data_IF_001697904231
#
_entry.id   IF_001697904231
#
_cell.length_a   1.000
_cell.length_b   1.000
_cell.length_c   1.000
_cell.angle_alpha   90.00
_cell.angle_beta   90.00
_cell.angle_gamma   90.00
#
_symmetry.space_group_name_H-M   'P 1'
#
loop_
_entity.id
_entity.type
_entity.pdbx_description
1 polymer ?
#
# COMPACT_ATOMS: atom_id res chain seq x y z
N UNK A 1 -18.14 -7.69 6.14
CA UNK A 1 -18.12 -6.20 6.09
C UNK A 1 -18.85 -5.81 5.15
N UNK A 2 -19.54 -5.00 4.76
CA UNK A 2 -20.60 -4.61 3.56
C UNK A 2 -19.36 -4.12 2.88
N UNK A 3 -19.43 -4.66 1.67
CA UNK A 3 -18.94 -3.91 0.04
C UNK A 3 -19.01 -2.04 -0.11
N UNK A 4 -20.10 -1.92 0.89
CA UNK A 4 -19.88 -0.43 0.06
C UNK A 4 -19.01 0.67 1.04
N UNK A 5 -18.85 0.06 2.08
CA UNK A 5 -17.17 0.90 3.11
C UNK A 5 -16.29 0.76 2.22
N UNK A 6 -15.96 -0.71 1.58
CA UNK A 6 -14.62 -0.90 1.28
C UNK A 6 -14.41 -0.11 -0.14
N UNK A 7 -15.86 0.05 -1.06
CA UNK A 7 -15.60 0.93 -2.06
C UNK A 7 -15.05 2.42 -2.09
N UNK A 8 -15.34 3.18 -1.10
CA UNK A 8 -15.65 4.56 -0.45
C UNK A 8 -14.33 4.81 -0.05
N UNK A 9 -13.57 3.59 0.72
CA UNK A 9 -12.22 3.70 1.28
C UNK A 9 -11.04 3.62 0.08
N UNK A 10 -11.23 2.70 -1.38
CA UNK A 10 -10.46 2.55 -2.04
C UNK A 10 -10.57 4.01 -3.13
N UNK A 11 -11.50 5.06 -2.87
CA UNK A 11 -11.92 5.78 -3.96
C UNK A 11 -11.13 6.17 -3.05
N UNK A 12 -11.61 6.62 -2.00
CA UNK A 12 -10.57 7.94 -0.98
C UNK A 12 -9.12 7.58 -1.28
N UNK A 13 -8.43 6.12 -0.76
CA UNK A 13 -6.91 5.93 -1.34
C UNK A 13 -6.69 6.39 -2.54
N UNK A 14 -7.23 6.11 -3.40
CA UNK A 14 -6.94 6.27 -4.96
C UNK A 14 -7.38 7.93 -5.20
N UNK A 15 -7.34 8.78 -4.45
CA UNK A 15 -6.70 10.86 -3.92
C UNK A 15 -6.17 10.68 -3.25
N UNK A 16 -5.04 9.68 -2.35
CA UNK A 16 -3.89 9.99 -1.61
C UNK A 16 -2.51 9.70 -2.63
N UNK A 17 -1.59 10.11 -1.88
CA UNK A 17 -0.06 10.21 -2.59
C UNK A 17 0.41 8.71 -1.82
N UNK A 18 0.06 7.84 -2.63
CA UNK A 18 0.56 6.35 -2.21
C UNK A 18 -0.29 4.96 -3.07
N UNK A 19 0.85 3.86 -2.53
CA UNK A 19 0.13 3.05 -2.63
C UNK A 19 -0.60 2.11 -1.59
N UNK A 20 -1.84 1.79 -1.25
CA UNK A 20 -2.39 0.99 0.25
C UNK A 20 -2.57 -0.49 -0.46
N UNK A 21 -2.03 -1.10 0.29
CA UNK A 21 -2.08 -2.62 0.00
C UNK A 21 -3.88 -2.98 0.84
N UNK A 22 -4.02 -4.17 0.24
CA UNK A 22 -5.07 -4.75 0.63
C UNK A 22 -5.78 -4.91 2.06
N UNK A 23 -4.58 -4.75 3.00
CA UNK A 23 -4.93 -5.27 4.22
C UNK A 23 -5.21 -3.86 4.94
N UNK A 24 -4.92 -2.62 4.21
CA UNK A 24 -4.39 -1.76 5.00
C UNK A 24 -6.23 -0.96 4.80
N UNK A 25 -6.11 -1.12 3.39
CA UNK A 25 -7.94 -0.90 2.68
C UNK A 25 -8.49 -1.86 3.44
N UNK A 26 -8.84 -2.66 3.77
CA UNK A 26 -9.88 -3.73 4.29
C UNK A 26 -9.99 -3.33 5.94
N UNK A 27 -8.92 -2.60 6.50
CA UNK A 27 -8.49 -2.25 7.89
C UNK A 27 -9.18 -0.95 8.27
N UNK A 28 -8.89 0.06 7.18
CA UNK A 28 -9.54 1.30 7.19
C UNK A 28 -10.82 1.22 6.83
N UNK A 29 -11.16 0.13 6.07
CA UNK A 29 -13.23 -0.51 5.32
C UNK A 29 -13.75 -0.72 7.03
N UNK A 30 -13.16 -1.44 7.57
CA UNK A 30 -13.48 -1.83 9.09
C UNK A 30 -13.77 -0.53 10.13
N UNK A 31 -13.17 0.27 9.81
CA UNK A 31 -12.67 1.57 10.91
C UNK A 31 -14.16 2.11 10.27
N UNK A 32 -13.94 2.33 8.86
CA UNK A 32 -15.21 3.00 8.69
C UNK A 32 -16.90 2.50 9.11
N UNK A 33 -16.86 1.22 8.42
CA UNK A 33 -17.83 0.69 9.17
C UNK A 33 -18.33 1.46 10.67
N UNK A 34 -17.28 0.81 11.40
CA UNK A 34 -17.17 1.18 13.49
C UNK A 34 -17.91 2.75 13.20
N UNK A 35 -17.29 3.73 12.76
CA UNK A 35 -17.68 4.85 13.21
C UNK A 35 -18.83 5.37 12.31
N UNK A 36 -19.39 4.88 11.12
CA UNK A 36 -20.92 5.01 10.69
C UNK A 36 -21.88 4.20 11.75
N UNK A 37 -21.34 2.97 12.04
CA UNK A 37 -22.15 1.75 13.33
C UNK A 37 -22.01 3.22 14.66
N UNK A 38 -21.49 3.78 14.66
CA UNK A 38 -21.17 4.58 15.86
C UNK A 38 -22.34 6.11 15.85
N UNK A 39 -22.01 6.57 14.97
CA UNK A 39 -22.88 7.45 14.10
C UNK A 39 -24.19 7.45 14.71
N UNK A 40 -24.72 5.81 13.76
CA UNK A 40 -26.02 5.83 13.60
C UNK A 40 -26.28 5.53 15.16
N UNK A 41 -26.35 5.40 16.01
CA UNK A 41 -26.11 5.05 17.36
C UNK A 41 -26.83 6.43 18.06
N UNK A 42 -26.00 7.51 17.69
CA UNK A 42 -26.23 8.91 17.84
C UNK A 42 -27.26 9.55 17.15
N UNK A 43 -27.73 9.20 15.93
CA UNK A 43 -28.79 9.39 15.03
C UNK A 43 -27.88 10.63 14.03
N UNK A 44 -26.39 10.04 13.69
CA UNK A 44 -25.62 11.08 13.04
C UNK A 44 -25.46 9.78 11.61
N UNK A 45 -26.25 10.13 10.16
CA UNK A 45 -26.05 9.82 9.44
C UNK A 45 -24.91 10.00 8.55
N UNK A 46 -24.17 9.08 7.75
CA UNK A 46 -23.38 8.71 6.52
C UNK A 46 -22.52 9.98 5.95
N UNK A 47 -23.88 10.91 5.71
CA UNK A 47 -23.87 11.84 5.03
C UNK A 47 -23.45 13.15 5.88
N UNK A 48 -23.88 13.52 6.61
CA UNK A 48 -23.85 14.05 8.38
C UNK A 48 -21.88 14.54 8.39
N UNK A 49 -21.20 13.32 8.49
CA UNK A 49 -19.53 13.50 8.53
C UNK A 49 -19.68 14.32 7.67
N UNK A 50 -19.59 14.81 6.23
CA UNK A 50 -18.85 15.42 5.45
C UNK A 50 -18.75 16.84 5.85
N UNK A 51 -19.78 17.03 6.52
CA UNK A 51 -19.60 18.59 6.71
C UNK A 51 -18.41 18.79 8.13
N UNK A 52 -17.47 17.62 8.40
CA UNK A 52 -16.60 17.82 9.50
C UNK A 52 -15.55 17.24 9.25
N UNK A 53 -15.61 16.01 8.63
CA UNK A 53 -14.37 15.53 7.76
C UNK A 53 -14.65 14.39 6.43
N UNK A 54 -13.82 14.00 5.57
CA UNK A 54 -14.07 12.98 4.82
C UNK A 54 -13.42 11.77 5.35
N UNK A 55 -14.34 11.32 6.30
CA UNK A 55 -14.77 9.94 7.19
C UNK A 55 -13.80 8.78 6.36
N UNK A 56 -14.22 8.08 5.07
CA UNK A 56 -13.26 7.69 4.33
C UNK A 56 -11.99 7.68 3.65
N UNK A 57 -11.05 9.13 3.91
CA UNK A 57 -9.55 9.50 3.65
C UNK A 57 -9.71 9.20 5.20
N UNK A 58 -9.75 9.96 6.05
CA UNK A 58 -9.23 9.86 7.69
C UNK A 58 -9.22 8.42 7.63
N UNK A 59 -10.11 7.86 7.10
CA UNK A 59 -9.91 6.01 7.93
C UNK A 59 -8.36 5.69 7.34
N UNK A 60 -8.59 5.79 5.52
CA UNK A 60 -6.92 5.21 5.38
C UNK A 60 -5.86 6.29 6.03
N UNK A 61 -6.09 7.31 6.29
CA UNK A 61 -4.91 8.00 7.21
C UNK A 61 -4.52 8.00 8.66
N UNK A 62 -5.90 7.14 8.82
CA UNK A 62 -5.67 6.67 10.59
C UNK A 62 -4.56 5.19 10.62
N UNK A 63 -5.40 4.43 9.09
CA UNK A 63 -4.83 3.23 8.85
C UNK A 63 -3.58 3.30 9.24
N UNK A 64 -2.82 3.87 8.85
CA UNK A 64 -1.59 3.99 7.54
C UNK A 64 -0.19 4.09 9.28
N UNK A 65 -0.77 4.67 10.33
CA UNK A 65 1.08 5.11 11.17
C UNK A 65 1.01 3.83 11.81
N UNK A 66 0.43 3.06 12.13
CA UNK A 66 0.69 1.60 13.00
C UNK A 66 1.85 0.86 11.94
N UNK A 67 1.81 1.32 10.84
CA UNK A 67 3.17 0.66 9.61
C UNK A 67 4.58 1.56 9.60
N UNK A 68 4.41 2.21 10.38
CA UNK A 68 6.23 3.38 10.57
C UNK A 68 6.49 2.72 11.79
N UNK A 69 5.60 2.19 12.44
CA UNK A 69 6.16 1.55 13.86
C UNK A 69 6.94 0.11 13.95
N UNK A 70 6.59 -0.55 12.81
CA UNK A 70 6.93 -1.95 12.33
C UNK A 70 8.04 -1.63 11.18
N UNK A 71 8.55 -0.26 10.70
CA UNK A 71 9.98 -0.30 9.60
C UNK A 71 11.15 -1.09 10.48
N UNK A 72 11.88 -1.28 9.59
CA UNK A 72 13.25 -2.14 9.24
C UNK A 72 14.06 -0.89 10.29
N UNK A 73 14.38 -1.32 11.28
CA UNK A 73 15.57 -0.58 12.00
C UNK A 73 16.85 -0.87 11.71
N UNK A 74 16.93 -1.92 10.74
CA UNK A 74 18.43 -2.36 10.42
C UNK A 74 18.37 -2.79 8.87
N UNK A 75 19.97 -2.45 8.17
CA UNK A 75 19.84 -3.23 7.37
C UNK A 75 20.08 -4.44 6.71
N UNK A 76 20.00 -5.29 8.07
CA UNK A 76 19.84 -7.20 8.20
C UNK A 76 18.21 -7.04 7.57
N UNK A 77 17.34 -6.67 8.87
CA UNK A 77 16.10 -6.31 8.73
C UNK A 77 15.37 -6.19 7.31
N UNK A 78 15.89 -4.77 6.84
CA UNK A 78 15.26 -4.31 5.26
C UNK A 78 15.76 -5.77 4.38
N UNK A 79 17.23 -6.10 4.34
CA UNK A 79 17.08 -7.25 3.61
C UNK A 79 16.52 -8.65 3.72
N UNK A 80 16.05 -9.10 4.74
CA UNK A 80 15.62 -10.22 5.60
C UNK A 80 13.82 -10.15 4.29
N UNK A 81 13.37 -8.63 4.63
CA UNK A 81 12.22 -8.44 4.33
C UNK A 81 11.88 -8.07 2.50
N UNK A 82 13.38 -7.70 1.93
CA UNK A 82 12.91 -7.75 0.61
C UNK A 82 13.41 -9.10 0.32
N UNK A 83 13.73 -10.39 0.76
CA UNK A 83 14.09 -11.55 0.05
C UNK A 83 12.54 -12.13 0.25
N UNK A 84 11.65 -12.08 1.76
CA UNK A 84 10.30 -11.98 1.49
C UNK A 84 9.80 -11.80 0.27
N UNK A 85 9.63 -10.28 0.04
CA UNK A 85 9.55 -10.02 -1.38
C UNK A 85 9.69 -10.27 -2.22
N UNK A 86 11.18 -10.83 -2.66
CA UNK A 86 11.51 -11.60 -4.03
C UNK A 86 10.98 -12.62 -4.18
N UNK A 87 10.32 -13.59 -2.95
CA UNK A 87 9.83 -15.20 -2.97
C UNK A 87 8.66 -14.86 -3.44
N UNK A 88 7.85 -13.61 -2.40
CA UNK A 88 6.43 -13.65 -3.06
C UNK A 88 6.42 -13.28 -4.18
N UNK A 89 6.97 -12.90 -5.19
CA UNK A 89 6.85 -11.92 -6.39
C UNK A 89 7.27 -13.25 -7.24
N UNK A 90 8.31 -14.03 -6.87
CA UNK A 90 8.76 -15.56 -7.98
C UNK A 90 7.43 -16.19 -7.58
N UNK A 91 7.33 -16.70 -6.14
CA UNK A 91 5.78 -17.94 -6.41
C UNK A 91 4.75 -17.41 -7.31
N UNK A 92 4.87 -16.06 -7.26
CA UNK A 92 3.55 -15.45 -8.42
C UNK A 92 3.91 -15.38 -9.74
N UNK A 93 4.86 -15.96 -10.13
CA UNK A 93 5.02 -16.16 -11.31
C UNK A 93 5.69 -14.63 -11.73
N UNK A 94 6.32 -13.94 -10.86
CA UNK A 94 6.97 -12.33 -11.60
C UNK A 94 8.49 -12.63 -10.81
N UNK A 95 9.39 -12.57 -12.45
CA UNK A 95 10.81 -13.26 -12.45
C UNK A 95 10.98 -10.98 -11.46
N UNK A 96 11.97 -11.71 -10.22
CA UNK A 96 12.61 -10.49 -9.74
C UNK A 96 13.68 -11.04 -9.38
N UNK A 97 14.62 -9.90 -9.37
CA UNK A 97 16.10 -9.90 -9.06
C UNK A 97 16.23 -9.07 -8.00
N UNK A 98 16.89 -8.94 -6.77
CA UNK A 98 16.86 -8.52 -5.63
C UNK A 98 18.90 -8.23 -5.96
N UNK A 99 19.09 -7.02 -6.07
CA UNK A 99 20.46 -6.00 -6.04
C UNK A 99 20.43 -5.46 -4.54
N UNK A 100 21.36 -5.42 -3.33
CA UNK A 100 21.34 -5.16 -2.45
C UNK A 100 20.00 -4.91 -1.36
N UNK A 101 19.22 -3.46 -1.37
CA UNK A 101 18.19 -3.17 -0.68
C UNK A 101 16.83 -2.79 -1.78
N UNK A 102 17.42 -3.78 -2.65
CA UNK A 102 16.18 -3.09 -3.86
C UNK A 102 15.84 -3.98 -4.50
N UNK A 103 14.44 -4.68 -5.04
CA UNK A 103 13.97 -5.73 -5.65
C UNK A 103 13.60 -5.21 -6.90
N UNK A 104 13.98 -5.79 -8.42
CA UNK A 104 13.41 -5.11 -9.30
C UNK A 104 13.05 -6.43 -10.26
N UNK A 105 11.56 -5.49 -10.94
CA UNK A 105 10.87 -6.76 -11.55
C UNK A 105 11.49 -7.13 -12.87
N UNK A 106 11.27 -7.80 -13.79
CA UNK A 106 11.68 -7.96 -14.83
C UNK A 106 10.41 -7.14 -15.58
N UNK A 107 11.37 -6.63 -16.94
CA UNK A 107 10.64 -5.26 -17.66
C UNK A 107 9.23 -6.22 -18.51
N UNK A 108 9.09 -7.56 -19.00
CA UNK A 108 8.49 -7.87 -19.56
C UNK A 108 7.63 -7.91 -18.57
N UNK A 109 7.40 -7.59 -17.20
CA UNK A 109 6.19 -8.19 -16.41
C UNK A 109 5.80 -6.70 -16.12
N UNK A 110 7.09 -5.62 -15.55
CA UNK A 110 6.74 -4.28 -14.70
C UNK A 110 7.51 -3.37 -15.40
N UNK A 111 7.84 -3.34 -17.08
CA UNK A 111 8.37 -1.44 -17.12
C UNK A 111 9.85 -1.37 -16.51
N UNK A 112 10.14 -2.03 -15.68
CA UNK A 112 11.39 -1.57 -14.86
C UNK A 112 11.03 -0.99 -13.56
N UNK A 113 9.57 -1.55 -13.12
CA UNK A 113 9.80 -0.80 -11.12
C UNK A 113 10.50 -1.68 -10.68
N UNK A 114 11.01 -1.15 -9.97
CA UNK A 114 11.74 -1.36 -8.68
C UNK A 114 11.08 -1.32 -7.50
N UNK A 115 11.33 -1.84 -6.20
CA UNK A 115 10.91 -1.66 -4.40
C UNK A 115 11.83 -1.41 -3.80
N UNK A 116 12.20 -0.83 -2.69
CA UNK A 116 13.09 -0.42 -2.04
C UNK A 116 12.29 -0.55 -0.45
N UNK A 117 12.68 -0.41 0.38
CA UNK A 117 12.74 -0.35 1.77
C UNK A 117 13.52 0.58 1.89
N UNK A 118 13.22 2.48 2.05
CA UNK A 118 14.00 3.31 2.56
C UNK A 118 13.73 3.46 4.64
N UNK A 119 14.78 3.64 5.08
CA UNK A 119 15.22 3.70 5.82
C UNK A 119 14.44 4.14 6.80
N UNK A 120 13.74 3.94 8.12
CA UNK A 120 12.32 4.75 8.45
C UNK A 120 11.36 5.49 7.47
N UNK A 121 10.89 4.96 6.62
CA UNK A 121 10.00 5.15 5.94
C UNK A 121 9.04 4.36 5.06
N UNK A 122 10.03 2.85 5.25
CA UNK A 122 9.22 1.99 5.00
C UNK A 122 9.33 1.54 3.20
N UNK A 123 8.71 0.79 2.77
CA UNK A 123 8.14 0.20 1.63
C UNK A 123 8.31 1.38 0.35
N UNK A 124 8.97 1.52 -0.32
CA UNK A 124 8.65 2.23 -1.80
C UNK A 124 8.65 1.78 -2.53
N UNK A 125 7.95 2.05 -3.80
CA UNK A 125 7.74 2.13 -5.31
C UNK A 125 8.79 3.00 -6.38
N UNK A 126 9.51 2.71 -6.88
CA UNK A 126 10.37 3.28 -7.76
C UNK A 126 10.21 2.84 -9.42
N UNK A 127 9.86 3.93 -9.87
CA UNK A 127 9.84 3.97 -11.73
C UNK A 127 11.24 3.82 -12.23
N UNK A 128 12.14 3.20 -12.78
CA UNK A 128 13.58 3.48 -14.04
C UNK A 128 14.90 2.43 -13.38
N UNK A 129 15.11 2.63 -14.46
CA UNK A 129 16.45 1.46 -13.95
C UNK A 129 17.71 2.19 -12.96
N UNK A 130 17.18 3.46 -12.46
CA UNK A 130 18.22 4.65 -12.02
C UNK A 130 17.46 5.17 -11.07
N UNK A 131 17.93 5.17 -9.25
CA UNK A 131 17.33 5.56 -8.03
C UNK A 131 16.63 7.51 -8.37
N UNK A 132 16.54 7.99 -9.73
CA UNK A 132 15.89 8.71 -10.24
C UNK A 132 15.07 9.32 -10.64
N UNK A 133 13.90 8.13 -10.25
CA UNK A 133 12.31 8.25 -10.53
C UNK A 133 11.48 8.69 -9.98
N UNK A 134 10.22 8.98 -10.06
CA UNK A 134 9.02 8.72 -8.79
C UNK A 134 8.91 8.43 -7.98
N UNK A 135 9.26 8.37 -6.19
CA UNK A 135 8.95 7.36 -6.08
C UNK A 135 7.61 7.45 -5.22
N UNK A 136 7.28 6.35 -4.80
CA UNK A 136 5.85 6.50 -4.16
C UNK A 136 5.84 5.27 -3.02
N UNK A 137 5.39 6.05 -1.68
CA UNK A 137 5.50 4.71 -0.52
C UNK A 137 4.47 3.94 -0.80
N UNK A 138 4.74 2.48 -0.62
CA UNK A 138 3.47 1.87 -0.36
C UNK A 138 3.05 1.38 1.42
N UNK A 139 2.40 1.30 1.44
CA UNK A 139 1.70 1.13 2.40
C UNK A 139 1.07 0.02 3.10
N UNK A 140 2.27 -0.99 3.98
CA UNK A 140 1.70 -2.37 4.17
C UNK A 140 2.64 -2.60 5.72
N UNK A 141 2.21 -4.01 6.40
CA UNK A 141 3.20 -4.23 7.24
C UNK A 141 4.67 -4.56 6.88
N UNK A 142 5.54 -4.30 8.03
CA UNK A 142 7.17 -4.85 7.46
C UNK A 142 7.43 -6.55 8.17
N UNK A 143 6.54 -7.23 7.39
CA UNK A 143 6.62 -8.88 7.65
C UNK A 143 6.37 -9.42 6.77
N UNK A 144 6.52 -10.27 6.30
CA UNK A 144 5.98 -11.75 5.62
C UNK A 144 4.86 -11.24 4.81
N UNK A 145 4.02 -11.23 6.02
CA UNK A 145 2.66 -11.31 5.37
C UNK A 145 2.03 -9.45 4.17
N UNK A 146 2.86 -8.74 4.78
CA UNK A 146 3.35 -7.44 4.38
C UNK A 146 3.85 -7.43 2.90
N UNK A 147 5.36 -7.91 2.93
CA UNK A 147 5.60 -8.30 1.74
C UNK A 147 4.87 -9.56 0.80
N UNK A 148 4.10 -10.14 1.16
CA UNK A 148 3.21 -10.69 -0.05
C UNK A 148 1.95 -9.89 -0.14
N UNK A 149 1.84 -9.11 0.44
CA UNK A 149 0.63 -7.88 0.14
C UNK A 149 1.14 -6.92 -1.00
N UNK A 150 2.04 -6.24 -0.33
CA UNK A 150 3.26 -5.14 -1.59
C UNK A 150 3.23 -6.23 -2.86
N UNK A 151 3.99 -7.76 -2.78
CA UNK A 151 3.74 -8.11 -4.14
C UNK A 151 2.86 -8.16 -4.89
N UNK A 152 1.55 -8.59 -3.90
CA UNK A 152 -0.07 -8.42 -4.91
C UNK A 152 -0.47 -6.74 -5.19
N UNK A 153 0.09 -6.18 -4.66
CA UNK A 153 -0.42 -4.60 -4.84
C UNK A 153 0.54 -4.09 -6.02
N UNK A 154 2.13 -4.28 -6.20
CA UNK A 154 2.67 -4.41 -7.20
C UNK A 154 2.49 -4.83 -8.50
N UNK A 155 2.00 -6.10 -8.32
CA UNK A 155 1.54 -6.60 -9.34
C UNK A 155 0.34 -6.43 -10.45
N UNK A 156 -0.58 -6.10 -9.15
CA UNK A 156 -1.98 -5.15 -10.01
C UNK A 156 -1.91 -3.87 -10.57
N UNK A 157 -0.63 -3.28 -9.84
CA UNK A 157 -0.21 -1.94 -10.61
C UNK A 157 0.46 -1.87 -12.02
N UNK A 158 1.35 -3.14 -12.26
CA UNK A 158 2.26 -3.57 -13.05
C UNK A 158 1.80 -3.99 -14.36
N UNK A 159 0.37 -5.05 -14.36
CA UNK A 159 -1.11 -5.31 -14.59
C UNK A 159 -2.05 -4.32 -15.12
N UNK A 160 -1.87 -3.27 -14.71
CA UNK A 160 -3.11 -2.02 -15.13
C UNK A 160 -4.60 -2.64 -14.12
N UNK A 161 -4.32 -3.33 -13.12
CA UNK A 161 -5.61 -3.73 -12.59
C UNK A 161 -5.88 -2.30 -11.72
N UNK A 162 -4.23 -2.06 -11.00
CA UNK A 162 -4.35 -0.21 -10.14
C UNK A 162 -4.31 0.81 -11.42
N UNK A 163 -4.98 1.89 -10.88
CA UNK A 163 -3.98 3.30 -11.46
C UNK A 163 -2.91 3.01 -10.93
N UNK A 164 -1.86 3.18 -11.80
CA UNK A 164 -0.41 3.70 -11.91
C UNK A 164 -0.12 4.62 -10.79
N UNK A 165 0.30 4.63 -9.63
CA UNK A 165 0.36 5.72 -8.61
C UNK A 165 1.55 7.04 -9.04
N UNK A 166 2.16 6.62 -9.87
CA UNK A 166 3.40 7.00 -10.88
C UNK A 166 3.39 7.99 -11.89
N UNK A 167 1.39 7.71 -12.74
CA UNK A 167 1.32 8.19 -13.68
C UNK A 167 0.85 9.90 -13.22
N UNK A 168 0.54 9.94 -12.44
CA UNK A 168 -0.17 10.99 -11.67
C UNK A 168 0.63 12.32 -11.57
N UNK A 169 1.57 12.62 -12.17
CA UNK A 169 2.54 14.13 -12.35
C UNK A 169 2.16 14.78 -13.46
#
# INVERSE_FOLDING_TARGET
MSGAERREVEQAAAGLAGLYTEPVLDQAAALLADLYAAGDRHGVAPSEWGGVTHLPQACVMVAHPRYRDTAPQTGEQAAALLDELAAALTARGVPATRDGLQVTLARDCAAGLSITIVHRSGWALISGAAHSGPVITIYATHDADGAAAVADAVIAVARGQRLDPLSRR
#
